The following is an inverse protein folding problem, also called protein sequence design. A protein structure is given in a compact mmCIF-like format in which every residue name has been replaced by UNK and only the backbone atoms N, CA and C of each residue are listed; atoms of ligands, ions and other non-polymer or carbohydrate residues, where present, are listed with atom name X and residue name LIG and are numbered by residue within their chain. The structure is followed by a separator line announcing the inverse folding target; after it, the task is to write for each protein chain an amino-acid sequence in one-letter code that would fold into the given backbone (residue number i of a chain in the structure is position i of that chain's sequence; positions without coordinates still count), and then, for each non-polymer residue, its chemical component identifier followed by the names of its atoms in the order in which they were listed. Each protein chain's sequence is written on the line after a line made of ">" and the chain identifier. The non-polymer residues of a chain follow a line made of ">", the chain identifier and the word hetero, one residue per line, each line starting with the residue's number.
data_IF_489629137923
#
_entry.id   IF_489629137923
#
_cell.length_a   1.000
_cell.length_b   1.000
_cell.length_c   1.000
_cell.angle_alpha   90.00
_cell.angle_beta   90.00
_cell.angle_gamma   90.00
#
_symmetry.space_group_name_H-M   'P 1'
#
loop_
_entity.id
_entity.type
_entity.pdbx_description
1 polymer ?
#
# COMPACT_ATOMS: atom_id res chain seq x y z
N UNK A 1 18.73 -4.03 31.36
CA UNK A 1 18.06 -4.26 30.06
C UNK A 1 17.09 -4.25 30.18
N UNK A 2 16.15 -3.61 28.80
CA UNK A 2 15.16 -3.61 28.63
C UNK A 2 14.81 -3.79 27.47
N UNK A 3 14.18 -5.43 27.24
CA UNK A 3 13.44 -5.39 25.86
C UNK A 3 12.15 -4.91 25.34
N UNK A 4 12.13 -4.61 24.32
CA UNK A 4 11.08 -3.93 23.43
C UNK A 4 10.87 -4.74 22.39
N UNK A 5 9.54 -5.36 22.09
CA UNK A 5 8.54 -5.67 20.76
C UNK A 5 7.90 -4.25 20.33
N UNK A 6 8.03 -4.51 18.52
CA UNK A 6 7.41 -3.41 17.73
C UNK A 6 7.37 -3.80 16.57
N UNK A 7 6.86 -3.29 15.36
CA UNK A 7 6.62 -3.74 14.43
C UNK A 7 6.54 -2.46 14.15
N UNK A 8 7.65 -2.74 12.15
CA UNK A 8 7.79 -1.93 11.58
C UNK A 8 7.89 -2.12 10.34
N UNK A 9 7.23 -1.71 9.08
CA UNK A 9 6.60 -2.34 8.15
C UNK A 9 8.45 -2.03 7.16
N UNK A 10 8.45 -3.35 6.51
CA UNK A 10 9.43 -3.77 5.76
C UNK A 10 10.18 -2.60 5.03
N UNK A 11 9.00 -2.25 4.01
CA UNK A 11 9.81 -1.10 3.10
C UNK A 11 10.31 0.09 3.73
N UNK A 12 9.79 0.38 4.91
CA UNK A 12 10.99 1.84 5.83
C UNK A 12 11.66 1.16 6.70
N UNK A 13 12.12 -0.19 7.11
CA UNK A 13 13.09 -1.20 7.74
C UNK A 13 14.49 -0.99 7.22
N UNK A 14 14.92 -0.35 5.87
CA UNK A 14 15.92 -0.62 5.39
C UNK A 14 16.80 0.62 5.96
N UNK A 15 17.86 0.15 6.43
CA UNK A 15 19.07 0.98 7.26
C UNK A 15 18.62 1.57 9.03
N UNK A 16 17.66 0.92 9.31
CA UNK A 16 17.16 1.08 10.73
C UNK A 16 17.61 0.74 11.82
N UNK A 17 18.20 -0.59 11.55
CA UNK A 17 19.45 -0.94 12.65
C UNK A 17 20.50 -0.31 13.26
N UNK A 18 21.59 0.01 11.92
CA UNK A 18 22.14 0.98 11.55
C UNK A 18 21.81 2.29 12.61
N UNK A 19 20.86 2.94 11.95
CA UNK A 19 20.56 4.29 12.48
C UNK A 19 20.50 4.30 13.93
N UNK A 20 19.40 3.06 14.64
CA UNK A 20 19.28 2.88 16.04
C UNK A 20 20.51 2.84 16.48
N UNK A 21 21.49 1.92 16.53
CA UNK A 21 23.21 1.90 16.89
C UNK A 21 23.52 3.09 16.68
N UNK A 22 23.89 4.07 15.83
CA UNK A 22 24.41 5.34 16.07
C UNK A 22 23.81 6.16 16.46
N UNK A 23 22.56 6.48 16.71
CA UNK A 23 21.93 7.10 17.39
C UNK A 23 22.24 7.01 18.95
N UNK A 24 22.05 5.87 19.49
CA UNK A 24 22.09 5.19 20.76
C UNK A 24 23.66 5.11 21.45
N UNK A 25 24.78 5.45 20.28
CA UNK A 25 25.91 5.43 20.56
C UNK A 25 26.46 3.77 20.87
N UNK A 26 25.58 3.11 20.33
CA UNK A 26 25.80 1.30 20.16
C UNK A 26 25.15 0.76 21.76
N UNK A 27 24.91 1.48 22.63
CA UNK A 27 23.60 0.78 23.42
C UNK A 27 22.50 -0.09 23.09
N UNK A 28 22.08 0.06 21.82
CA UNK A 28 20.85 -0.28 22.06
C UNK A 28 20.78 -1.31 20.10
N UNK A 29 20.72 -2.58 20.51
CA UNK A 29 20.43 -3.41 18.98
C UNK A 29 19.19 -3.65 19.36
N UNK A 30 18.68 -4.10 17.79
CA UNK A 30 17.51 -4.79 17.17
C UNK A 30 17.71 -5.93 16.37
N UNK A 31 16.88 -6.72 16.63
CA UNK A 31 16.73 -7.56 15.40
C UNK A 31 15.51 -7.72 14.74
N UNK A 32 15.61 -8.26 13.60
CA UNK A 32 14.27 -7.94 12.93
C UNK A 32 13.97 -9.56 11.90
N UNK A 33 12.47 -9.47 12.21
CA UNK A 33 12.01 -10.89 11.30
C UNK A 33 10.74 -10.48 10.92
N UNK A 34 10.22 -11.11 9.91
CA UNK A 34 9.03 -10.94 9.32
C UNK A 34 7.88 -12.02 9.98
N UNK A 35 6.96 -11.35 10.23
CA UNK A 35 5.84 -11.60 11.22
C UNK A 35 3.94 -11.77 10.74
N UNK A 36 3.71 -10.60 9.16
CA UNK A 36 2.41 -10.42 9.20
C UNK A 36 2.67 -9.83 7.79
N UNK A 37 1.07 -9.43 7.48
CA UNK A 37 1.02 -8.43 6.32
C UNK A 37 -0.08 -7.63 6.76
N UNK A 38 -0.06 -6.76 6.69
CA UNK A 38 -0.91 -5.42 6.89
C UNK A 38 -1.53 -4.67 5.44
N UNK A 39 -2.64 -4.77 5.64
CA UNK A 39 -2.97 -3.10 4.36
C UNK A 39 -1.92 -1.99 4.29
N UNK A 40 -1.73 -1.46 2.68
CA UNK A 40 -1.17 -0.16 2.55
C UNK A 40 -2.28 0.64 3.11
N UNK A 41 -2.21 1.73 3.69
CA UNK A 41 -3.25 2.90 3.78
C UNK A 41 -3.29 3.26 2.50
N UNK A 42 -4.83 3.73 2.19
CA UNK A 42 -5.35 4.67 0.91
C UNK A 42 -6.17 3.37 -0.01
N UNK A 43 -6.99 3.87 -0.99
CA UNK A 43 -7.18 3.10 -2.20
C UNK A 43 -6.49 3.50 -3.51
N UNK A 44 -5.84 2.38 -3.57
CA UNK A 44 -4.52 1.84 -4.70
C UNK A 44 -5.53 2.33 -6.43
N UNK A 45 -6.84 2.12 -6.22
CA UNK A 45 -7.66 2.58 -7.14
C UNK A 45 -8.40 4.43 -7.51
N UNK A 46 -7.97 4.86 -6.44
CA UNK A 46 -8.07 6.49 -6.25
C UNK A 46 -7.55 7.28 -7.64
N UNK A 47 -8.29 7.97 -8.31
CA UNK A 47 -8.00 8.41 -9.99
C UNK A 47 -8.11 10.33 -9.12
N UNK A 48 -8.04 10.86 -8.27
CA UNK A 48 -7.52 11.98 -7.86
C UNK A 48 -6.18 12.75 -8.34
N UNK A 49 -5.80 13.66 -8.56
CA UNK A 49 -4.62 14.01 -8.41
C UNK A 49 -3.50 14.11 -7.79
N UNK A 50 -2.47 13.69 -8.12
CA UNK A 50 -0.74 13.64 -7.07
C UNK A 50 -0.74 14.89 -6.45
N UNK A 51 -1.40 15.09 -5.53
CA UNK A 51 -0.92 16.06 -5.01
C UNK A 51 0.38 15.24 -4.03
N UNK A 52 1.27 16.29 -3.37
CA UNK A 52 2.19 15.73 -2.54
C UNK A 52 1.12 14.55 -1.07
N UNK A 53 1.47 13.56 -1.32
CA UNK A 53 0.33 12.51 -0.53
C UNK A 53 0.62 12.74 0.55
N UNK A 54 -0.39 13.29 1.92
CA UNK A 54 -0.35 12.79 3.04
C UNK A 54 -0.30 11.04 3.22
N UNK A 55 -0.04 10.79 4.43
CA UNK A 55 0.16 9.38 4.35
C UNK A 55 -1.09 8.46 3.51
N UNK A 56 -2.50 8.86 3.44
CA UNK A 56 -3.25 8.03 2.82
C UNK A 56 -3.08 7.42 1.65
N UNK A 57 -1.82 7.96 0.60
CA UNK A 57 -2.14 7.43 -0.71
C UNK A 57 -0.63 6.53 -1.50
N UNK A 58 -0.19 5.82 -0.33
CA UNK A 58 0.62 4.85 -0.22
C UNK A 58 0.61 3.75 -1.21
N UNK A 59 -0.66 3.55 -1.42
CA UNK A 59 -1.20 2.47 -2.03
C UNK A 59 -1.19 2.66 -3.41
N UNK A 60 -1.42 3.28 -3.47
CA UNK A 60 -1.55 4.10 -4.95
C UNK A 60 -0.35 4.18 -5.41
N UNK A 61 0.73 4.66 -5.06
CA UNK A 61 1.67 5.06 -5.61
C UNK A 61 2.83 3.94 -5.68
N UNK A 62 2.58 2.55 -4.59
CA UNK A 62 2.89 1.72 -5.05
C UNK A 62 2.22 0.92 -5.87
N UNK A 63 1.14 0.85 -6.07
CA UNK A 63 0.84 0.24 -6.93
C UNK A 63 1.01 0.31 -8.82
N UNK A 64 1.06 1.99 -8.81
CA UNK A 64 1.50 2.33 -10.09
C UNK A 64 3.18 2.17 -10.67
N UNK A 65 3.86 2.39 -9.61
CA UNK A 65 5.42 2.02 -9.81
C UNK A 65 5.68 0.53 -9.78
N UNK A 66 4.65 -0.48 -9.38
CA UNK A 66 4.87 -1.80 -9.54
C UNK A 66 4.96 -1.98 -10.84
N UNK A 67 3.53 -1.55 -11.51
CA UNK A 67 3.11 -1.74 -12.73
C UNK A 67 3.96 -1.35 -14.18
N UNK A 68 4.64 -0.28 -13.82
CA UNK A 68 5.58 0.65 -14.93
C UNK A 68 6.82 -0.13 -14.60
N UNK A 69 7.56 -1.01 -13.42
CA UNK A 69 8.77 -1.95 -13.43
C UNK A 69 8.07 -2.93 -14.10
N UNK A 70 6.97 -3.88 -14.20
CA UNK A 70 6.53 -5.36 -14.63
C UNK A 70 5.84 -4.97 -15.84
N UNK A 71 5.79 -3.37 -16.46
CA UNK A 71 5.88 -2.70 -18.33
C UNK A 71 4.32 -3.17 -18.00
N UNK A 72 3.41 -3.07 -17.08
CA UNK A 72 1.89 -3.12 -17.16
C UNK A 72 1.52 -1.70 -17.46
N UNK A 73 0.66 -1.17 -18.09
CA UNK A 73 -0.39 0.13 -18.60
C UNK A 73 -0.67 0.58 -16.77
N UNK A 74 -0.64 2.10 -16.53
CA UNK A 74 -0.62 2.43 -15.67
C UNK A 74 -2.26 2.91 -15.19
N UNK A 75 -2.84 2.62 -16.58
CA UNK A 75 -4.51 2.67 -16.43
C UNK A 75 -5.01 1.41 -15.83
N UNK A 76 -5.53 0.91 -14.93
CA UNK A 76 -6.15 0.34 -14.03
C UNK A 76 -8.04 0.21 -14.99
N UNK A 77 -8.09 -0.47 -15.60
CA UNK A 77 -9.05 -0.61 -16.10
C UNK A 77 -9.64 -2.10 -15.98
N UNK A 78 -11.12 -2.39 -15.64
CA UNK A 78 -11.70 -3.48 -15.52
C UNK A 78 -11.97 -4.18 -16.85
N UNK A 79 -12.31 -3.09 -17.91
CA UNK A 79 -13.04 -3.17 -19.05
C UNK A 79 -12.09 -3.91 -19.58
N UNK A 80 -10.80 -4.40 -19.86
CA UNK A 80 -9.82 -5.34 -20.16
C UNK A 80 -10.27 -6.76 -20.03
N UNK A 81 -11.22 -7.34 -19.01
CA UNK A 81 -11.16 -8.76 -18.46
C UNK A 81 -12.86 -8.97 -18.41
N UNK A 82 -13.75 -7.94 -18.69
CA UNK A 82 -14.95 -7.99 -18.70
C UNK A 82 -15.91 -7.56 -19.53
N UNK A 83 -16.97 -8.60 -20.26
CA UNK A 83 -17.90 -7.59 -21.56
C UNK A 83 -18.68 -6.74 -21.15
N UNK A 84 -19.19 -5.94 -22.17
CA UNK A 84 -20.00 -5.47 -21.94
C UNK A 84 -21.15 -5.32 -21.12
N UNK A 85 -21.64 -6.69 -21.62
CA UNK A 85 -23.06 -6.35 -20.60
C UNK A 85 -23.27 -6.55 -19.29
N UNK A 86 -22.13 -7.89 -19.02
CA UNK A 86 -21.85 -7.80 -17.18
C UNK A 86 -20.98 -6.55 -16.55
N UNK A 87 -19.99 -5.70 -17.48
CA UNK A 87 -20.10 -4.22 -16.60
C UNK A 87 -21.08 -3.47 -16.42
N UNK A 88 -22.40 -3.48 -17.40
CA UNK A 88 -23.29 -3.11 -16.93
C UNK A 88 -24.60 -3.76 -15.61
N UNK A 89 -24.50 -4.92 -15.42
CA UNK A 89 -24.89 -5.51 -14.40
C UNK A 89 -24.26 -5.46 -13.13
N UNK A 90 -23.16 -5.04 -13.49
CA UNK A 90 -21.67 -4.68 -11.61
C UNK A 90 -22.28 -3.50 -11.71
N UNK A 91 -22.18 -2.98 -12.19
CA UNK A 91 -22.49 -1.60 -12.26
C UNK A 91 -24.52 -1.03 -11.38
N UNK A 92 -25.21 -2.20 -12.36
CA UNK A 92 -26.20 -1.63 -11.31
C UNK A 92 -26.10 -2.13 -9.93
N UNK A 93 -25.63 -3.18 -9.75
CA UNK A 93 -25.53 -3.87 -8.40
C UNK A 93 -24.44 -3.16 -7.27
N UNK A 94 -23.64 -2.34 -7.80
CA UNK A 94 -23.14 -0.97 -6.95
C UNK A 94 -23.94 -0.21 -6.85
N UNK A 95 -24.54 0.68 -7.45
CA UNK A 95 -25.40 1.53 -7.39
C UNK A 95 -26.72 0.98 -6.35
N UNK A 96 -26.92 -0.25 -6.67
CA UNK A 96 -28.08 -0.57 -5.81
C UNK A 96 -27.69 -0.72 -4.30
N UNK A 97 -26.28 -1.34 -3.55
CA UNK A 97 -26.02 -1.86 -2.29
C UNK A 97 -25.53 -0.01 -2.06
N UNK A 98 -25.14 0.67 -2.85
CA UNK A 98 -24.69 2.15 -2.63
C UNK A 98 -26.22 2.62 -1.70
N UNK A 99 -27.18 2.23 -2.23
CA UNK A 99 -28.09 3.10 -1.91
C UNK A 99 -28.99 2.32 -0.64
N UNK A 100 -28.42 1.27 0.29
CA UNK A 100 -28.56 1.27 1.35
C UNK A 100 -27.51 1.50 2.49
N UNK A 101 -26.32 1.84 2.19
CA UNK A 101 -26.00 2.92 3.11
C UNK A 101 -25.94 4.58 2.90
#
# INVERSE_FOLDING_TARGET
>A
MYSVHAYLPAMESFGFETDLRTHTSGQAMCQTFFDHWEHVPGDPLDRRPLEPAPAPHLAREFMLKMRRRKGLSEDVSVHKFFDDPMLLELAKQDAELSSYF
#
